data_IF_046225307294
#
_entry.id   IF_046225307294
#
_cell.length_a   1.000
_cell.length_b   1.000
_cell.length_c   1.000
_cell.angle_alpha   90.00
_cell.angle_beta   90.00
_cell.angle_gamma   90.00
#
_symmetry.space_group_name_H-M   'P 1'
#
loop_
_entity.id
_entity.type
_entity.pdbx_description
1 polymer ?
#
# COMPACT_ATOMS: atom_id res chain seq x y z
N UNK A 1 1.91 -10.86 24.45
CA UNK A 1 2.44 -10.20 24.44
C UNK A 1 2.02 -9.27 23.34
N UNK A 2 1.52 -7.89 23.06
CA UNK A 2 0.85 -7.66 21.94
C UNK A 2 2.25 -6.59 21.87
N UNK A 3 2.30 -6.30 20.27
CA UNK A 3 3.33 -5.08 20.01
C UNK A 3 3.27 -4.09 19.79
N UNK A 4 3.54 -3.36 20.52
CA UNK A 4 2.95 -1.80 20.32
C UNK A 4 3.85 -0.59 18.62
N UNK A 5 2.72 -0.75 18.36
CA UNK A 5 2.81 0.00 16.65
C UNK A 5 3.52 1.58 17.03
N UNK A 6 4.84 1.67 16.78
CA UNK A 6 5.45 2.92 17.37
C UNK A 6 5.74 3.88 16.47
N UNK A 7 5.27 5.28 16.41
CA UNK A 7 5.67 6.35 15.69
C UNK A 7 6.93 7.13 16.26
N UNK A 8 7.66 7.10 16.35
CA UNK A 8 9.37 7.55 15.90
C UNK A 8 9.74 8.52 15.01
N UNK A 9 10.51 9.41 15.56
CA UNK A 9 11.37 10.50 13.97
C UNK A 9 12.69 9.19 13.36
N UNK A 10 13.01 8.70 12.53
CA UNK A 10 14.42 7.88 11.82
C UNK A 10 14.94 9.48 11.19
N UNK A 11 15.86 9.05 11.23
CA UNK A 11 16.83 9.38 10.11
C UNK A 11 17.03 8.85 8.71
N UNK A 12 16.90 10.28 7.71
CA UNK A 12 16.22 10.16 6.07
C UNK A 12 17.18 9.04 5.75
N UNK A 13 18.61 9.30 6.29
CA UNK A 13 19.88 8.77 5.94
C UNK A 13 19.86 7.25 5.86
N UNK A 14 18.83 6.30 7.01
CA UNK A 14 19.06 5.17 7.07
C UNK A 14 17.77 4.63 6.33
N UNK A 15 16.45 5.47 6.02
CA UNK A 15 16.04 4.74 5.24
C UNK A 15 16.11 4.22 3.97
N UNK A 16 15.90 3.02 3.49
CA UNK A 16 15.95 2.55 2.20
C UNK A 16 14.98 2.76 1.18
N UNK A 17 15.18 3.11 0.05
CA UNK A 17 13.88 3.82 -0.80
C UNK A 17 14.43 3.07 -2.26
N UNK A 18 13.92 1.70 -2.18
CA UNK A 18 14.21 0.87 -3.69
C UNK A 18 13.17 1.20 -4.89
N UNK A 19 12.45 2.64 -4.66
CA UNK A 19 11.59 3.06 -5.56
C UNK A 19 11.94 3.59 -6.87
N UNK A 20 11.82 3.58 -8.17
CA UNK A 20 12.10 4.62 -9.44
C UNK A 20 11.26 5.46 -9.29
N UNK A 21 11.04 6.41 -8.30
CA UNK A 21 10.49 7.62 -8.16
C UNK A 21 9.94 8.69 -8.98
N UNK A 22 8.67 8.56 -9.42
CA UNK A 22 8.61 9.45 -10.29
C UNK A 22 9.05 11.34 -9.90
N UNK A 23 9.59 11.81 -11.09
CA UNK A 23 10.11 13.33 -10.71
C UNK A 23 8.57 13.57 -10.27
N UNK A 24 8.82 14.17 -8.86
CA UNK A 24 8.02 15.08 -8.63
C UNK A 24 8.74 16.52 -8.95
N UNK A 25 7.11 17.39 -9.97
CA UNK A 25 7.50 18.41 -10.89
C UNK A 25 7.53 19.34 -10.43
N UNK A 26 6.42 19.15 -9.36
CA UNK A 26 6.14 20.23 -8.46
C UNK A 26 6.47 20.02 -7.05
N UNK A 27 7.13 21.54 -6.43
CA UNK A 27 7.20 21.10 -5.02
C UNK A 27 6.25 20.92 -4.50
N UNK A 28 5.66 20.34 -3.87
CA UNK A 28 4.67 20.11 -2.71
C UNK A 28 4.59 21.08 -1.37
N UNK A 29 4.03 21.87 -1.63
CA UNK A 29 4.56 23.24 -0.43
C UNK A 29 3.61 23.16 0.76
N UNK A 30 2.67 21.58 0.29
CA UNK A 30 1.81 21.10 2.10
C UNK A 30 3.02 21.47 2.94
N UNK A 31 2.11 22.36 3.61
CA UNK A 31 3.18 21.94 5.67
C UNK A 31 3.36 20.61 5.74
N UNK A 32 4.44 20.13 6.11
CA UNK A 32 4.89 18.99 6.58
C UNK A 32 4.24 18.10 7.89
N UNK A 33 3.74 18.72 8.91
CA UNK A 33 2.65 18.29 9.63
C UNK A 33 1.29 18.25 9.15
N UNK A 34 0.64 17.87 7.47
CA UNK A 34 -0.43 17.48 6.88
C UNK A 34 0.04 16.15 5.76
N UNK A 35 1.15 15.81 6.42
CA UNK A 35 1.66 14.38 5.66
C UNK A 35 1.44 13.46 6.39
N UNK A 36 1.15 12.40 6.21
CA UNK A 36 1.14 10.86 7.37
C UNK A 36 2.32 10.21 7.01
N UNK A 37 2.62 9.87 8.33
CA UNK A 37 4.78 9.60 8.47
C UNK A 37 4.28 8.22 7.33
N UNK A 38 5.98 7.85 7.16
CA UNK A 38 6.12 6.98 6.54
C UNK A 38 5.95 5.87 7.23
N UNK A 39 6.06 4.28 6.61
CA UNK A 39 5.75 3.28 6.75
C UNK A 39 7.52 2.84 6.36
N UNK A 40 7.85 1.84 7.45
CA UNK A 40 9.32 1.39 7.65
C UNK A 40 9.24 -0.39 8.30
N UNK A 41 9.80 -1.00 7.49
CA UNK A 41 9.62 -2.27 8.44
C UNK A 41 11.22 -2.50 9.13
N UNK A 42 10.85 -3.91 10.04
CA UNK A 42 12.55 -3.92 10.75
C UNK A 42 14.22 -3.81 10.17
N UNK A 43 13.78 -3.88 8.85
CA UNK A 43 15.43 -3.79 8.05
C UNK A 43 15.74 -2.10 7.66
N UNK A 44 15.09 -0.96 7.69
CA UNK A 44 14.59 0.43 7.40
C UNK A 44 14.15 0.39 5.84
N UNK A 45 13.27 -0.50 5.29
CA UNK A 45 12.81 -0.53 3.90
C UNK A 45 11.73 0.13 3.73
N UNK A 46 11.64 1.53 3.51
CA UNK A 46 9.73 1.81 2.76
C UNK A 46 8.78 1.07 2.09
N UNK A 47 8.39 0.80 3.17
CA UNK A 47 6.73 0.41 2.91
C UNK A 47 5.71 1.07 2.15
N UNK A 48 5.95 2.31 2.81
CA UNK A 48 4.66 3.58 2.22
C UNK A 48 4.62 4.81 2.47
N UNK A 49 4.13 5.19 2.18
CA UNK A 49 3.92 6.88 2.07
C UNK A 49 5.17 7.58 1.40
N UNK A 50 6.16 7.14 0.29
CA UNK A 50 6.94 6.93 -0.35
C UNK A 50 7.29 9.06 -0.77
N UNK A 51 5.29 9.88 -1.34
CA UNK A 51 5.68 11.09 -1.45
C UNK A 51 6.41 11.91 -0.06
N UNK A 52 5.80 11.48 1.41
CA UNK A 52 6.32 12.16 2.53
C UNK A 52 7.78 11.90 2.56
N UNK A 53 8.35 10.86 2.19
CA UNK A 53 9.74 10.60 2.26
C UNK A 53 10.44 11.99 1.27
N UNK A 54 10.12 11.51 0.21
CA UNK A 54 10.68 12.23 -0.53
C UNK A 54 10.36 14.10 -0.62
N UNK A 55 8.81 14.45 0.01
CA UNK A 55 8.97 15.86 0.46
C UNK A 55 9.94 16.24 1.42
N UNK A 56 9.96 15.40 2.39
CA UNK A 56 11.48 15.75 3.82
C UNK A 56 12.84 15.84 3.39
N UNK A 57 12.56 15.02 2.40
CA UNK A 57 14.12 14.77 1.52
C UNK A 57 14.56 16.25 0.98
N UNK A 58 13.53 16.82 0.20
CA UNK A 58 13.63 18.00 -0.65
C UNK A 58 13.67 19.51 -0.18
N UNK A 59 13.03 19.36 1.31
CA UNK A 59 13.38 20.16 2.44
C UNK A 59 14.42 20.15 3.33
N UNK A 60 15.05 19.39 3.10
CA UNK A 60 16.97 19.18 3.57
C UNK A 60 16.15 18.64 5.12
N UNK A 61 15.26 18.11 5.42
CA UNK A 61 15.04 17.58 6.98
C UNK A 61 16.36 16.34 7.14
N UNK A 62 16.84 16.47 8.51
CA UNK A 62 17.56 15.05 8.89
C UNK A 62 16.58 13.99 9.20
N UNK A 63 15.06 14.19 9.77
CA UNK A 63 14.35 13.22 10.50
C UNK A 63 13.06 13.09 9.98
N UNK A 64 12.28 11.90 9.52
CA UNK A 64 11.22 11.75 8.91
C UNK A 64 10.39 11.17 10.43
N UNK A 65 8.82 11.57 10.47
CA UNK A 65 8.69 11.25 11.34
C UNK A 65 7.74 9.62 10.77
N UNK A 66 7.85 7.91 11.05
CA UNK A 66 7.53 6.82 10.93
C UNK A 66 7.11 6.05 11.32
N UNK A 67 6.48 4.97 11.02
CA UNK A 67 6.00 4.14 11.93
C UNK A 67 6.70 3.26 11.73
N UNK A 68 7.43 2.56 12.41
CA UNK A 68 8.03 1.22 12.59
C UNK A 68 7.14 -0.01 12.61
N UNK A 69 7.06 -0.63 11.84
CA UNK A 69 6.49 -2.20 11.49
C UNK A 69 7.11 -3.32 10.89
N UNK A 70 7.35 -4.37 12.09
CA UNK A 70 7.65 -5.24 11.79
C UNK A 70 6.91 -6.52 11.04
N UNK A 71 7.49 -6.93 10.19
CA UNK A 71 6.93 -8.36 9.65
C UNK A 71 6.77 -9.57 9.91
N UNK A 72 7.53 -9.86 10.33
CA UNK A 72 7.63 -10.55 11.42
C UNK A 72 6.86 -11.10 12.64
N UNK A 73 6.16 -9.68 13.22
CA UNK A 73 5.92 -9.86 13.69
C UNK A 73 4.23 -10.03 13.52
N UNK A 74 3.94 -9.47 12.66
CA UNK A 74 2.93 -9.56 11.81
C UNK A 74 1.91 -10.66 11.31
N UNK A 75 3.39 -11.63 10.90
CA UNK A 75 3.00 -13.10 10.91
C UNK A 75 2.95 -13.78 12.11
N UNK A 76 3.64 -13.73 12.83
CA UNK A 76 3.45 -14.50 14.72
C UNK A 76 2.27 -13.44 15.11
N UNK A 77 1.04 -13.20 14.69
CA UNK A 77 -0.12 -12.03 15.05
C UNK A 77 0.30 -11.51 16.35
N UNK A 78 1.36 -10.66 16.64
CA UNK A 78 1.59 -9.72 17.81
C UNK A 78 0.95 -8.37 17.79
N UNK A 79 0.51 -7.96 16.71
CA UNK A 79 -0.37 -7.07 16.49
C UNK A 79 -1.94 -7.12 16.75
N UNK A 80 -2.48 -6.67 17.18
CA UNK A 80 -4.28 -6.24 17.14
C UNK A 80 -4.77 -5.57 16.50
N UNK A 81 -5.19 -6.40 15.89
CA UNK A 81 -5.98 -6.19 14.45
C UNK A 81 -7.16 -4.94 14.81
N UNK A 82 -7.77 -4.34 15.77
CA UNK A 82 -8.49 -2.95 15.73
C UNK A 82 -7.27 -2.03 15.11
N UNK A 83 -6.23 -1.88 15.81
CA UNK A 83 -5.17 -0.98 16.21
C UNK A 83 -4.56 -0.90 15.12
N UNK A 84 -4.23 -1.93 13.95
CA UNK A 84 -3.82 -1.95 13.05
C UNK A 84 -4.94 -1.28 11.81
N UNK A 85 -6.45 -1.68 11.97
CA UNK A 85 -7.68 -0.84 10.92
C UNK A 85 -7.53 0.44 11.35
N UNK A 86 -7.24 1.21 13.02
CA UNK A 86 -8.02 2.13 13.08
C UNK A 86 -6.06 3.63 12.72
N UNK A 87 -5.19 2.47 12.85
CA UNK A 87 -3.91 3.30 12.88
C UNK A 87 -3.75 3.59 10.97
N UNK A 88 -3.89 2.84 10.22
CA UNK A 88 -3.38 2.77 8.87
C UNK A 88 -4.79 2.34 7.62
N UNK A 89 -4.66 3.34 6.70
CA UNK A 89 -5.76 3.39 5.77
C UNK A 89 -5.49 2.05 5.23
N UNK A 90 -6.95 2.17 4.21
CA UNK A 90 -6.66 0.84 3.45
C UNK A 90 -5.31 0.83 2.35
N UNK A 91 -5.15 1.85 1.81
CA UNK A 91 -3.62 1.53 0.89
C UNK A 91 -2.55 1.25 1.82
N UNK A 92 -2.18 1.84 2.98
CA UNK A 92 -1.19 1.61 3.92
C UNK A 92 -1.47 0.19 4.12
N UNK A 93 -2.26 -0.35 5.19
CA UNK A 93 -2.28 -1.94 5.06
C UNK A 93 -1.94 -2.75 3.51
N UNK A 94 -2.58 -2.37 2.21
CA UNK A 94 -2.74 -2.97 1.55
C UNK A 94 -0.82 -2.96 0.78
N UNK A 95 -0.02 -2.09 0.99
CA UNK A 95 0.88 -1.98 0.63
C UNK A 95 2.53 -3.26 1.97
N UNK A 96 1.81 -2.78 3.29
CA UNK A 96 1.99 -3.71 4.08
C UNK A 96 1.65 -4.92 3.82
N UNK A 97 0.65 -5.78 3.64
CA UNK A 97 0.48 -6.81 2.98
C UNK A 97 1.62 -6.97 1.44
N UNK A 98 1.76 -5.92 0.23
CA UNK A 98 2.58 -6.59 -0.52
C UNK A 98 4.33 -6.48 0.16
N UNK A 99 4.76 -6.03 1.23
CA UNK A 99 5.70 -6.04 1.89
C UNK A 99 5.73 -7.53 2.42
N UNK A 100 4.63 -7.70 3.01
CA UNK A 100 4.73 -9.40 3.38
C UNK A 100 5.06 -10.21 2.88
N UNK A 101 4.78 -10.28 1.44
CA UNK A 101 4.48 -10.92 0.68
C UNK A 101 5.80 -11.03 0.07
N UNK A 102 6.63 -10.38 -0.13
CA UNK A 102 7.94 -10.19 -0.42
C UNK A 102 9.22 -10.48 0.56
N UNK A 103 8.64 -10.58 1.65
CA UNK A 103 9.37 -10.69 3.10
C UNK A 103 9.25 -12.85 2.76
N UNK A 104 7.81 -12.74 2.77
CA UNK A 104 7.69 -14.39 2.75
C UNK A 104 8.42 -15.40 1.50
N UNK A 105 8.14 -14.38 0.52
CA UNK A 105 9.06 -14.96 -0.84
C UNK A 105 10.62 -14.93 -0.89
N UNK A 106 11.22 -14.07 -0.08
CA UNK A 106 12.71 -13.93 0.23
C UNK A 106 13.18 -15.39 0.97
N UNK A 107 11.68 -15.58 2.41
CA UNK A 107 12.41 -17.00 2.58
C UNK A 107 12.28 -18.43 2.00
N UNK A 108 12.14 -18.21 0.92
CA UNK A 108 12.33 -19.26 0.01
C UNK A 108 13.45 -19.67 -0.99
N UNK A 109 14.75 -18.76 -0.66
CA UNK A 109 15.66 -18.81 -1.55
C UNK A 109 16.08 -19.14 -3.11
N UNK A 110 16.99 -18.86 -3.69
CA UNK A 110 16.52 -18.94 -5.18
C UNK A 110 16.09 -20.25 -5.96
N UNK A 111 15.11 -20.37 -6.56
CA UNK A 111 14.56 -21.98 -6.64
C UNK A 111 15.63 -22.00 -8.37
N UNK A 112 16.94 -22.73 -7.94
CA UNK A 112 17.71 -22.88 -9.71
C UNK A 112 17.00 -24.21 -10.60
N UNK A 113 15.69 -24.97 -10.09
CA UNK A 113 15.61 -26.02 -10.35
C UNK A 113 13.88 -25.83 -10.90
N UNK A 114 12.89 -25.13 -11.10
CA UNK A 114 11.74 -25.20 -11.53
C UNK A 114 11.20 -23.84 -12.93
N UNK A 115 10.82 -24.60 -13.81
CA UNK A 115 9.94 -23.57 -14.73
C UNK A 115 9.30 -22.39 -13.54
N UNK A 116 8.87 -21.70 -13.83
CA UNK A 116 7.86 -20.28 -13.59
C UNK A 116 6.46 -21.13 -13.66
N UNK A 117 5.94 -21.81 -12.56
CA UNK A 117 5.07 -22.20 -12.88
C UNK A 117 4.09 -21.05 -12.28
N UNK A 118 2.27 -20.81 -13.30
CA UNK A 118 1.77 -19.60 -12.57
C UNK A 118 1.19 -19.70 -11.33
N UNK A 119 1.33 -21.07 -10.32
CA UNK A 119 0.36 -21.53 -9.28
C UNK A 119 1.42 -20.80 -7.82
N UNK A 120 0.78 -19.68 -7.40
CA UNK A 120 1.53 -19.28 -6.35
C UNK A 120 0.81 -19.62 -5.08
N UNK A 121 1.13 -21.30 -4.82
CA UNK A 121 0.35 -21.58 -3.59
C UNK A 121 1.15 -23.37 -2.85
N UNK A 122 2.35 -22.26 -2.45
CA UNK A 122 3.15 -23.47 -1.69
C UNK A 122 3.57 -23.15 -0.23
N UNK A 123 2.43 -22.56 -0.23
CA UNK A 123 2.13 -22.54 1.21
C UNK A 123 1.01 -22.85 1.82
N UNK A 124 0.37 -24.16 2.68
CA UNK A 124 -1.00 -24.67 2.65
C UNK A 124 -1.46 -23.21 2.89
N UNK A 125 -2.83 -23.02 2.63
CA UNK A 125 -3.80 -21.11 2.06
C UNK A 125 -3.15 -20.39 1.40
N UNK A 126 -3.89 -19.43 0.56
CA UNK A 126 -3.33 -18.82 -0.29
C UNK A 126 -2.79 -17.61 0.30
N UNK A 127 -1.76 -16.91 0.10
CA UNK A 127 -1.00 -15.80 0.89
C UNK A 127 -1.51 -14.87 1.09
N UNK A 128 -2.57 -14.87 -0.01
CA UNK A 128 -3.77 -13.24 0.26
C UNK A 128 -4.69 -13.82 1.38
N UNK A 129 -5.34 -14.90 1.47
CA UNK A 129 -5.96 -15.05 2.58
C UNK A 129 -5.20 -14.80 4.28
N UNK A 130 -4.27 -15.28 4.29
CA UNK A 130 -3.24 -15.05 5.38
C UNK A 130 -3.20 -13.67 5.86
N UNK A 131 -3.05 -12.63 4.68
CA UNK A 131 -2.49 -11.60 4.70
C UNK A 131 -3.68 -10.41 4.75
N UNK A 132 -5.18 -11.22 4.15
CA UNK A 132 -6.60 -10.51 4.46
C UNK A 132 -7.09 -10.72 5.95
N UNK A 133 -6.51 -11.92 6.49
CA UNK A 133 -7.00 -12.21 7.94
C UNK A 133 -5.99 -10.91 8.56
N UNK A 134 -4.90 -10.97 8.36
CA UNK A 134 -3.58 -10.43 9.39
C UNK A 134 -4.01 -8.74 9.49
N UNK A 135 -4.42 -8.41 8.36
CA UNK A 135 -4.25 -6.74 7.93
C UNK A 135 -5.54 -6.50 8.42
N UNK A 136 -7.10 -7.44 8.34
CA UNK A 136 -8.39 -7.01 8.53
C UNK A 136 -8.85 -6.20 7.31
N UNK A 137 -8.95 -7.31 6.22
CA UNK A 137 -9.37 -6.82 5.17
C UNK A 137 -10.70 -7.75 4.72
N UNK A 138 -10.84 -8.44 5.72
CA UNK A 138 -12.22 -9.22 6.39
C UNK A 138 -11.90 -10.62 4.83
N UNK A 139 -11.75 -10.32 3.55
CA UNK A 139 -11.44 -11.49 2.33
C UNK A 139 -10.54 -11.51 1.77
N UNK A 140 -10.07 -12.22 0.79
CA UNK A 140 -8.54 -11.85 -0.40
C UNK A 140 -9.25 -11.31 -1.03
N UNK A 141 -10.49 -11.34 -1.54
CA UNK A 141 -11.08 -10.36 -2.82
C UNK A 141 -10.51 -9.02 -2.44
N UNK A 142 -11.16 -8.56 -1.45
CA UNK A 142 -10.89 -7.17 -0.65
C UNK A 142 -9.34 -6.76 -0.70
N UNK A 143 -8.36 -7.66 -0.23
CA UNK A 143 -6.90 -7.30 -0.11
C UNK A 143 -6.40 -7.11 -1.53
N UNK A 144 -6.83 -8.40 -2.09
CA UNK A 144 -6.70 -8.17 -3.72
C UNK A 144 -6.85 -6.72 -4.33
N UNK A 145 -8.07 -6.50 -4.48
CA UNK A 145 -8.74 -5.07 -4.93
C UNK A 145 -7.15 -3.98 -4.30
N UNK A 146 -7.22 -3.72 -2.92
CA UNK A 146 -6.69 -3.48 -2.68
C UNK A 146 -4.83 -3.00 -2.93
N UNK A 147 -4.67 -3.81 -2.51
CA UNK A 147 -3.12 -4.46 -3.61
C UNK A 147 -2.95 -3.99 -4.85
N UNK A 148 -4.28 -3.99 -5.56
CA UNK A 148 -4.20 -3.74 -7.34
C UNK A 148 -4.54 -1.99 -7.25
N UNK A 149 -4.89 -1.53 -6.58
CA UNK A 149 -5.21 0.07 -6.46
C UNK A 149 -3.84 0.39 -6.07
N UNK A 150 -2.73 -0.53 -5.03
CA UNK A 150 -1.60 0.13 -4.53
C UNK A 150 -0.47 0.33 -5.70
N UNK A 151 -0.60 -0.87 -6.36
CA UNK A 151 0.28 -1.20 -7.50
C UNK A 151 -0.06 -0.50 -8.46
N UNK A 152 -1.05 -0.25 -9.03
CA UNK A 152 -1.97 0.70 -10.39
C UNK A 152 -2.28 1.53 -10.36
N UNK A 153 -2.76 2.34 -9.12
CA UNK A 153 -3.48 3.43 -9.18
C UNK A 153 -2.68 4.46 -9.06
N UNK A 154 -3.06 6.20 -9.67
CA UNK A 154 -2.69 6.82 -9.64
C UNK A 154 -3.28 7.58 -8.29
N UNK A 155 -2.29 8.74 -7.85
CA UNK A 155 -2.28 9.09 -6.04
C UNK A 155 -3.80 9.49 -6.27
N UNK A 156 -4.59 9.70 -7.12
CA UNK A 156 -5.60 10.35 -6.79
C UNK A 156 -6.63 9.60 -6.47
N UNK A 157 -6.10 8.61 -6.89
CA UNK A 157 -7.08 6.90 -6.88
C UNK A 157 -7.05 6.68 -5.48
N UNK A 158 -5.29 6.26 -5.40
CA UNK A 158 -5.41 5.98 -4.07
C UNK A 158 -5.62 7.02 -2.87
N UNK A 159 -5.84 8.33 -3.14
CA UNK A 159 -6.18 9.32 -1.84
C UNK A 159 -7.88 8.98 -1.93
N UNK A 160 -8.60 9.00 -3.19
CA UNK A 160 -10.26 8.77 -3.10
C UNK A 160 -10.71 7.93 -2.53
N UNK A 161 -9.88 6.25 -2.50
CA UNK A 161 -10.19 5.31 -1.59
C UNK A 161 -9.76 5.49 -0.31
N UNK A 162 -9.01 5.80 0.54
CA UNK A 162 -8.58 6.48 1.35
C UNK A 162 -9.59 7.38 2.44
N UNK A 163 -10.20 8.45 1.79
CA UNK A 163 -10.66 8.99 2.13
C UNK A 163 -12.65 8.54 1.89
N UNK A 164 -12.54 7.26 1.55
CA UNK A 164 -14.01 6.89 1.56
C UNK A 164 -14.68 7.13 0.56
N UNK A 165 -14.18 8.12 -0.48
CA UNK A 165 -14.72 8.57 -1.67
C UNK A 165 -15.48 7.34 -2.63
N UNK A 166 -14.52 6.38 -2.66
CA UNK A 166 -14.94 5.42 -3.97
C UNK A 166 -14.18 4.52 -3.10
N UNK A 167 -15.39 3.13 -3.27
CA UNK A 167 -15.48 1.83 -2.44
C UNK A 167 -14.16 1.49 -3.20
N UNK A 168 -13.38 0.30 -2.72
CA UNK A 168 -11.88 -0.64 -2.87
C UNK A 168 -12.56 -1.31 -4.59
N UNK A 169 -13.95 -2.04 -4.05
CA UNK A 169 -13.68 -3.11 -5.41
C UNK A 169 -13.98 -2.32 -6.39
N UNK A 170 -15.06 -0.79 -6.72
CA UNK A 170 -15.08 0.00 -7.64
C UNK A 170 -13.80 0.35 -8.20
N UNK A 171 -13.25 1.30 -7.06
CA UNK A 171 -11.08 1.85 -7.84
C UNK A 171 -10.82 0.39 -8.33
N UNK A 172 -10.67 -0.78 -8.05
CA UNK A 172 -10.08 -1.67 -8.80
C UNK A 172 -10.24 -1.61 -9.68
N UNK A 173 -11.57 -1.31 -10.58
CA UNK A 173 -11.60 -1.64 -12.06
C UNK A 173 -11.06 -0.44 -12.69
N UNK A 174 -10.85 1.04 -12.14
CA UNK A 174 -10.14 1.87 -12.65
C UNK A 174 -8.86 1.52 -13.24
N UNK A 175 -8.12 0.98 -11.98
CA UNK A 175 -6.70 0.27 -12.32
C UNK A 175 -6.48 0.12 -13.61
N UNK A 176 -7.34 -0.53 -14.51
CA UNK A 176 -7.37 -0.81 -15.78
C UNK A 176 -7.19 -0.18 -16.87
N UNK A 177 -6.89 1.53 -16.88
CA UNK A 177 -6.84 2.58 -17.21
C UNK A 177 -5.60 3.40 -16.68
N UNK A 178 -5.13 4.09 -17.73
CA UNK A 178 -3.88 4.65 -17.70
C UNK A 178 -4.04 5.83 -16.34
N UNK A 179 -2.88 6.33 -15.32
CA UNK A 179 -3.01 7.37 -14.30
C UNK A 179 -3.53 8.72 -14.74
N UNK A 180 -3.72 9.44 -16.05
CA UNK A 180 -4.06 10.38 -16.68
C UNK A 180 -5.65 10.17 -16.96
N UNK A 181 -6.13 8.70 -17.26
CA UNK A 181 -7.55 8.51 -17.37
C UNK A 181 -8.20 8.40 -16.29
N UNK A 182 -7.72 7.93 -15.42
CA UNK A 182 -7.90 7.64 -13.73
C UNK A 182 -8.22 8.86 -13.13
N UNK A 183 -7.39 9.84 -13.41
CA UNK A 183 -6.87 11.11 -13.00
C UNK A 183 -8.41 12.12 -13.43
N UNK A 184 -9.08 11.82 -14.60
CA UNK A 184 -10.16 12.32 -15.65
C UNK A 184 -11.04 11.43 -15.16
N UNK A 185 -11.38 10.64 -15.01
CA UNK A 185 -12.77 9.80 -14.27
C UNK A 185 -12.92 10.30 -12.73
N UNK A 186 -12.43 10.69 -12.01
CA UNK A 186 -11.90 11.04 -11.01
C UNK A 186 -12.67 12.71 -10.30
N UNK A 187 -12.50 13.39 -11.77
CA UNK A 187 -13.04 14.85 -11.88
C UNK A 187 -14.87 15.46 -11.83
N UNK A 188 -15.23 13.76 -12.36
CA UNK A 188 -16.30 13.65 -12.31
C UNK A 188 -17.28 13.35 -11.42
N UNK A 189 -18.85 13.33 -11.35
CA UNK A 189 -19.70 13.14 -10.25
C UNK A 189 -19.92 12.04 -9.51
N UNK A 190 -20.13 11.61 -8.83
CA UNK A 190 -20.29 10.39 -8.02
C UNK A 190 -20.90 9.29 -8.73
N UNK A 191 -22.17 9.91 -9.50
CA UNK A 191 -23.11 9.31 -10.12
C UNK A 191 -22.26 8.79 -11.83
N UNK A 192 -21.45 9.69 -11.94
CA UNK A 192 -20.93 9.13 -13.40
C UNK A 192 -20.08 8.09 -13.32
N UNK A 193 -19.10 8.53 -12.18
CA UNK A 193 -17.84 7.44 -12.16
C UNK A 193 -18.42 5.99 -11.69
N UNK A 194 -19.80 5.71 -11.18
CA UNK A 194 -20.96 4.89 -10.88
C UNK A 194 -21.12 3.82 -12.32
N UNK A 195 -21.74 5.31 -13.10
CA UNK A 195 -22.19 4.63 -14.41
C UNK A 195 -21.06 4.20 -15.73
N UNK A 196 -20.01 4.78 -15.33
CA UNK A 196 -18.93 4.48 -15.90
C UNK A 196 -17.94 3.23 -15.72
N UNK A 197 -18.13 2.41 -14.55
CA UNK A 197 -17.71 1.60 -13.82
C UNK A 197 -19.10 0.60 -14.28
N UNK A 198 -19.82 0.90 -14.04
CA UNK A 198 -20.77 -0.23 -14.44
C UNK A 198 -20.88 -0.71 -16.23
N UNK A 199 -20.29 0.45 -17.20
CA UNK A 199 -20.16 -0.04 -18.15
C UNK A 199 -19.07 -0.29 -18.87
N UNK A 200 -18.15 -0.46 -18.10
CA UNK A 200 -16.79 -1.19 -17.99
C UNK A 200 -16.98 -2.30 -17.63
N UNK A 201 -17.96 -2.87 -17.30
CA UNK A 201 -18.21 -4.22 -16.55
C UNK A 201 -18.83 -5.15 -17.83
N UNK A 202 -19.50 -4.11 -18.24
CA UNK A 202 -20.34 -5.44 -19.44
C UNK A 202 -19.68 -5.30 -20.89
N UNK A 203 -18.50 -4.55 -21.00
CA UNK A 203 -17.52 -4.86 -21.89
C UNK A 203 -16.67 -5.81 -21.68
N UNK A 204 -17.50 -6.92 -20.96
CA UNK A 204 -16.10 -8.19 -21.19
C UNK A 204 -16.95 -9.12 -21.44
#
# INVERSE_FOLDING_TARGET
MHHPIKLMNVSIAHVKCNFSVPSFTDREQRPLNQFRPVIIDENQQLIANPSTYLVYQQQNKKMVPAWHFSLSDLLTKKYELAVLVQTFLICERAAIGIATKKYLGNRQGPRFHKPFRRNFDEIKGRTDELIAALLGFGCKDSYRYAEKIQLLGSSELVKAVDEGKLKTSAAALLTRFTHRKQQKILTHDKKEISSFIYQSKKRK
#
